data_IF_832592174944
#
_entry.id   IF_832592174944
#
_cell.length_a   1.000
_cell.length_b   1.000
_cell.length_c   1.000
_cell.angle_alpha   90.00
_cell.angle_beta   90.00
_cell.angle_gamma   90.00
#
_symmetry.space_group_name_H-M   'P 1'
#
loop_
_entity.id
_entity.type
_entity.pdbx_description
1 polymer ?
#
# COMPACT_ATOMS: atom_id res chain seq x y z
N UNK A 1 -3.69 -13.43 -8.87
CA UNK A 1 -4.63 -13.69 -9.53
C UNK A 1 -5.69 -12.04 -9.73
N UNK A 2 -6.02 -12.02 -8.70
CA UNK A 2 -6.39 -10.37 -8.60
C UNK A 2 -5.40 -9.47 -8.85
N UNK A 3 -4.10 -9.72 -8.85
CA UNK A 3 -2.91 -8.76 -8.70
C UNK A 3 -2.71 -8.78 -10.20
N UNK A 4 -2.71 -9.43 -10.99
CA UNK A 4 -2.51 -9.47 -12.71
C UNK A 4 -3.46 -8.20 -13.34
N UNK A 5 -4.86 -8.04 -12.43
CA UNK A 5 -5.71 -6.88 -13.48
C UNK A 5 -4.93 -5.74 -12.96
N UNK A 6 -4.14 -5.21 -12.26
CA UNK A 6 -3.66 -4.32 -12.12
C UNK A 6 -2.27 -3.82 -12.60
N UNK A 7 -1.47 -5.23 -12.90
CA UNK A 7 -0.36 -5.06 -13.35
C UNK A 7 0.07 -4.20 -14.59
N UNK A 8 0.81 -3.18 -14.30
CA UNK A 8 1.17 -2.31 -15.63
C UNK A 8 0.40 -0.81 -15.75
N UNK A 9 -0.84 -0.63 -14.44
CA UNK A 9 -1.20 0.56 -14.59
C UNK A 9 -0.49 1.22 -13.88
N UNK A 10 0.05 2.45 -14.93
CA UNK A 10 0.99 3.82 -14.26
C UNK A 10 0.33 4.07 -13.34
N UNK A 11 1.62 5.02 -12.56
CA UNK A 11 1.42 5.41 -11.27
C UNK A 11 0.99 6.93 -11.50
N UNK A 12 -0.04 7.42 -10.96
CA UNK A 12 -0.49 8.80 -11.21
C UNK A 12 -1.26 8.97 -9.82
N UNK A 13 -0.94 10.24 -8.93
CA UNK A 13 -1.04 11.06 -7.80
C UNK A 13 -2.31 11.30 -7.82
N UNK A 14 -3.30 10.53 -6.56
CA UNK A 14 -4.20 10.62 -6.75
C UNK A 14 -5.02 9.57 -7.29
N UNK A 15 -4.15 8.84 -7.95
CA UNK A 15 -5.02 8.25 -9.13
C UNK A 15 -5.61 7.18 -8.30
N UNK A 16 -6.91 6.75 -8.84
CA UNK A 16 -8.23 5.52 -8.53
C UNK A 16 -8.76 5.00 -9.88
N UNK A 17 -8.17 4.67 -10.65
CA UNK A 17 -8.51 3.65 -11.93
C UNK A 17 -7.96 3.44 -12.35
N UNK A 18 -7.68 2.72 -13.64
CA UNK A 18 -6.98 2.09 -14.46
C UNK A 18 -6.36 2.99 -15.91
N UNK A 19 -6.25 4.37 -15.45
CA UNK A 19 -5.40 5.30 -16.48
C UNK A 19 -4.37 5.53 -15.36
N UNK A 20 -4.40 5.59 -14.02
CA UNK A 20 -3.36 5.75 -12.99
C UNK A 20 -3.87 5.36 -11.27
N UNK A 21 -2.98 4.94 -10.69
CA UNK A 21 -2.78 4.90 -9.38
C UNK A 21 -1.93 5.49 -8.55
N UNK A 22 -1.92 5.79 -7.36
CA UNK A 22 -0.77 5.94 -6.50
C UNK A 22 -1.15 4.63 -5.51
N UNK A 23 -0.05 4.32 -4.35
CA UNK A 23 0.04 3.05 -3.44
C UNK A 23 -1.70 3.15 -2.90
N UNK A 24 -1.97 4.20 -2.54
CA UNK A 24 -3.32 4.74 -1.70
C UNK A 24 -4.91 3.90 -2.56
N UNK A 25 -4.79 4.68 -4.26
CA UNK A 25 -5.41 3.87 -4.81
C UNK A 25 -5.22 2.33 -5.45
N UNK A 26 -4.07 1.72 -5.35
CA UNK A 26 -3.98 0.66 -6.07
C UNK A 26 -4.72 0.06 -4.75
N UNK A 27 -4.46 0.15 -3.29
CA UNK A 27 -4.42 -0.80 -2.01
C UNK A 27 -6.53 -0.38 -1.95
N UNK A 28 -7.16 0.44 -2.54
CA UNK A 28 -8.30 0.63 -2.55
C UNK A 28 -8.93 0.30 -3.36
N UNK A 29 -8.86 0.05 -4.71
CA UNK A 29 -9.46 -0.66 -5.35
C UNK A 29 -8.30 -2.78 -5.88
N UNK A 30 -7.88 -2.75 -4.94
CA UNK A 30 -7.63 -3.88 -4.81
C UNK A 30 -8.61 -4.82 -3.61
N UNK A 31 -8.61 -4.01 -2.59
CA UNK A 31 -9.55 -4.82 -1.53
C UNK A 31 -11.05 -4.66 -1.75
N UNK A 32 -11.10 -3.73 -2.77
CA UNK A 32 -12.36 -3.39 -3.19
C UNK A 32 -13.05 -4.29 -4.15
N UNK A 33 -12.24 -4.83 -4.82
CA UNK A 33 -12.36 -6.37 -5.96
C UNK A 33 -12.73 -7.34 -5.22
N UNK A 34 -12.50 -8.00 -3.73
CA UNK A 34 -12.33 -8.90 -3.10
C UNK A 34 -13.25 -8.35 -2.05
N UNK A 35 -14.21 -7.56 -2.01
CA UNK A 35 -15.52 -7.07 -1.21
C UNK A 35 -15.22 -6.26 -0.32
N UNK A 36 -13.97 -5.91 0.00
CA UNK A 36 -13.65 -4.74 1.74
C UNK A 36 -13.31 -3.84 0.84
N UNK A 37 -13.82 -2.61 1.47
CA UNK A 37 -14.44 -1.27 1.57
C UNK A 37 -13.36 -0.69 2.17
N UNK A 38 -12.74 -0.16 1.61
CA UNK A 38 -11.66 0.51 2.31
C UNK A 38 -12.06 2.21 2.10
N UNK A 39 -11.45 3.09 3.49
CA UNK A 39 -11.92 4.44 3.61
C UNK A 39 -11.07 5.11 2.00
N UNK A 40 -11.53 5.98 1.24
CA UNK A 40 -10.93 6.28 0.17
C UNK A 40 -9.92 7.50 0.48
N UNK A 41 -8.81 7.18 1.19
CA UNK A 41 -7.67 8.07 2.33
C UNK A 41 -8.95 8.75 3.23
N UNK A 42 -8.36 9.94 3.80
CA UNK A 42 -8.92 10.42 4.75
C UNK A 42 -10.52 11.36 4.22
N UNK A 43 -10.86 11.56 2.99
CA UNK A 43 -11.86 11.96 2.30
C UNK A 43 -11.36 13.61 2.21
N UNK A 44 -10.15 13.93 2.20
CA UNK A 44 -9.44 15.08 1.98
C UNK A 44 -8.53 15.08 0.62
N UNK A 45 -8.69 15.90 -0.34
CA UNK A 45 -7.21 15.31 -0.97
C UNK A 45 -6.10 16.08 -0.36
N UNK A 46 -5.12 15.63 -1.48
CA UNK A 46 -3.96 15.33 -0.93
C UNK A 46 -2.73 15.96 -1.76
N UNK A 47 -1.69 16.73 -1.34
CA UNK A 47 -0.87 17.04 -2.53
C UNK A 47 0.39 16.51 -2.73
N UNK A 48 1.42 16.70 -3.73
CA UNK A 48 2.67 15.48 -4.14
C UNK A 48 3.72 15.70 -2.32
N UNK A 49 3.33 16.43 -1.69
CA UNK A 49 4.20 16.86 -0.74
C UNK A 49 3.78 16.76 0.84
N UNK A 50 2.65 16.01 0.81
CA UNK A 50 1.20 15.98 1.76
C UNK A 50 2.31 15.64 3.11
N UNK A 51 3.54 14.62 3.05
CA UNK A 51 4.13 14.20 4.24
C UNK A 51 4.76 14.83 4.70
N UNK A 52 5.35 15.88 4.07
CA UNK A 52 5.98 17.04 4.79
C UNK A 52 5.41 17.98 5.82
N UNK A 53 4.09 17.83 5.52
CA UNK A 53 3.14 19.19 6.35
C UNK A 53 2.46 17.96 7.24
N UNK A 54 2.37 16.60 6.96
CA UNK A 54 2.01 15.89 7.69
C UNK A 54 2.50 14.36 8.30
N UNK A 55 3.35 14.24 8.63
CA UNK A 55 4.16 12.71 8.13
C UNK A 55 3.44 11.58 8.68
N UNK A 56 2.68 11.49 9.33
CA UNK A 56 1.60 10.68 10.12
C UNK A 56 0.25 10.38 9.04
N UNK A 57 0.17 11.13 7.75
CA UNK A 57 -1.31 11.10 7.66
C UNK A 57 -1.65 9.68 7.12
N UNK A 58 -0.31 8.67 6.45
CA UNK A 58 -0.95 7.81 6.07
C UNK A 58 -1.44 6.72 7.23
N UNK A 59 -0.34 7.07 8.13
CA UNK A 59 -0.47 6.14 9.40
C UNK A 59 -1.04 6.13 10.13
N UNK A 60 -1.85 7.18 9.97
CA UNK A 60 -3.26 7.26 10.68
C UNK A 60 -4.00 6.13 10.07
N UNK A 61 -4.71 6.85 8.85
CA UNK A 61 -5.21 6.07 8.08
C UNK A 61 -5.06 3.95 8.29
N UNK A 62 -3.67 3.99 7.99
CA UNK A 62 -3.89 2.47 7.93
C UNK A 62 -4.41 1.76 9.77
N UNK A 63 -3.87 2.66 10.94
CA UNK A 63 -4.06 2.07 12.07
C UNK A 63 -5.70 1.89 12.11
N UNK A 64 -6.40 2.46 11.31
CA UNK A 64 -8.05 2.30 11.47
C UNK A 64 -8.53 1.61 10.44
N UNK A 65 -7.63 0.62 10.11
CA UNK A 65 -8.31 -0.92 8.77
C UNK A 65 -7.24 -2.08 9.27
N UNK A 66 -8.44 -3.28 9.33
CA UNK A 66 -7.58 -4.75 9.91
C UNK A 66 -7.18 -4.74 11.54
N UNK A 67 -6.38 -5.25 11.40
CA UNK A 67 -5.64 -5.49 12.38
C UNK A 67 -4.24 -5.31 12.56
N UNK A 68 -3.46 -5.02 13.44
CA UNK A 68 -1.97 -4.96 13.47
C UNK A 68 -1.79 -6.38 12.94
N UNK A 69 -0.27 -6.59 12.50
CA UNK A 69 0.08 -7.77 12.45
C UNK A 69 1.53 -7.93 13.07
N UNK A 70 2.06 -8.84 13.87
CA UNK A 70 3.01 -8.47 14.66
C UNK A 70 4.12 -9.37 14.00
N UNK A 71 5.12 -8.06 13.75
CA UNK A 71 5.93 -8.70 12.33
C UNK A 71 6.99 -9.77 13.39
N UNK A 72 7.16 -9.47 14.29
CA UNK A 72 8.27 -10.52 14.99
C UNK A 72 7.84 -11.93 15.48
N UNK A 73 6.83 -12.04 15.89
CA UNK A 73 5.93 -13.05 15.90
C UNK A 73 5.14 -13.70 14.87
N UNK A 74 4.58 -13.02 13.90
CA UNK A 74 3.82 -13.45 12.16
C UNK A 74 4.75 -13.22 11.18
N UNK A 75 4.17 -14.57 10.57
CA UNK A 75 4.61 -14.26 8.99
C UNK A 75 3.26 -13.28 8.17
N UNK A 76 4.42 -12.84 7.30
CA UNK A 76 3.42 -12.33 6.30
C UNK A 76 2.57 -13.64 5.75
N UNK A 77 1.63 -13.07 4.97
CA UNK A 77 0.25 -13.87 4.50
C UNK A 77 0.04 -12.89 3.27
N UNK A 78 -0.57 -13.69 2.09
CA UNK A 78 -1.18 -12.96 1.08
C UNK A 78 -2.53 -12.20 1.59
N UNK A 79 -2.62 -11.23 0.99
CA UNK A 79 -3.20 -10.16 1.40
C UNK A 79 -3.01 -9.27 2.16
N UNK A 80 -2.15 -9.34 2.99
CA UNK A 80 -2.07 -8.29 3.92
C UNK A 80 -1.01 -7.18 3.47
N UNK A 81 -1.59 -5.83 3.90
CA UNK A 81 -1.22 -4.22 3.32
C UNK A 81 0.28 -4.33 4.52
N UNK A 82 0.65 -4.14 3.49
CA UNK A 82 1.98 -3.73 4.38
C UNK A 82 2.41 -2.49 4.17
N UNK A 83 3.55 -1.67 4.48
CA UNK A 83 3.89 -0.22 5.00
C UNK A 83 5.33 0.24 5.06
N UNK A 84 5.53 1.26 4.66
CA UNK A 84 7.17 1.08 4.56
C UNK A 84 7.34 2.83 4.90
N UNK A 85 8.39 3.26 5.17
CA UNK A 85 8.98 4.24 5.25
C UNK A 85 10.24 4.40 4.68
N UNK A 86 9.85 5.38 3.61
CA UNK A 86 10.46 5.85 2.01
C UNK A 86 10.44 7.54 2.40
N UNK A 87 12.04 7.71 2.72
CA UNK A 87 11.91 8.94 2.78
C UNK A 87 12.15 9.34 4.41
N UNK A 88 11.54 10.22 5.14
CA UNK A 88 10.88 11.03 6.26
C UNK A 88 10.26 10.15 6.63
N UNK A 89 9.15 9.69 6.19
CA UNK A 89 7.60 9.32 6.67
C UNK A 89 7.64 8.14 6.23
N UNK A 90 6.33 7.41 6.90
CA UNK A 90 5.39 6.34 6.11
C UNK A 90 4.54 6.91 5.25
N UNK A 91 5.45 6.76 3.58
CA UNK A 91 4.63 7.38 2.41
C UNK A 91 4.33 5.99 1.59
N UNK A 92 4.81 5.25 1.57
CA UNK A 92 3.73 3.86 0.95
C UNK A 92 3.38 2.82 1.03
N UNK A 93 2.76 1.91 0.47
CA UNK A 93 1.87 0.46 1.06
C UNK A 93 2.11 0.00 -0.56
N UNK A 94 2.06 -1.36 0.25
CA UNK A 94 1.49 -2.26 -0.81
C UNK A 94 0.65 -3.74 -0.42
N UNK A 95 0.67 -4.39 -1.04
CA UNK A 95 -0.19 -6.09 -0.88
C UNK A 95 0.43 -6.87 -1.38
N UNK A 96 0.70 -7.71 -0.14
CA UNK A 96 1.51 -8.77 -0.25
C UNK A 96 0.04 -10.15 -0.82
N UNK A 97 1.38 -10.80 -1.99
CA UNK A 97 0.66 -11.46 -3.13
C UNK A 97 1.00 -12.81 -2.46
N UNK A 98 1.77 -13.00 -1.89
CA UNK A 98 2.93 -14.81 -1.10
C UNK A 98 3.07 -13.82 0.42
N UNK A 99 3.73 -15.07 0.66
CA UNK A 99 4.47 -14.75 2.04
C UNK A 99 5.87 -13.77 1.12
N UNK A 100 6.44 -13.61 0.21
CA UNK A 100 7.53 -13.16 -0.26
C UNK A 100 7.92 -11.91 -1.38
N UNK A 101 6.37 -11.42 -1.80
CA UNK A 101 6.26 -10.42 -2.65
C UNK A 101 5.18 -9.84 -2.23
N UNK A 102 5.15 -8.29 -3.21
CA UNK A 102 3.84 -7.62 -2.67
C UNK A 102 3.96 -6.87 -4.32
N UNK A 103 2.70 -6.86 -4.15
CA UNK A 103 1.86 -5.47 -5.39
C UNK A 103 2.21 -4.48 -4.85
N UNK A 104 2.72 -3.53 -5.69
CA UNK A 104 2.72 -2.21 -5.48
C UNK A 104 2.96 -1.17 -6.52
N UNK A 105 3.07 0.07 -6.02
CA UNK A 105 3.26 1.14 -7.30
C UNK A 105 4.32 2.54 -7.19
N UNK A 106 4.85 2.60 -7.86
CA UNK A 106 5.99 4.32 -6.97
C UNK A 106 5.61 5.13 -8.23
N UNK A 107 6.18 6.12 -7.95
CA UNK A 107 6.04 7.27 -8.77
C UNK A 107 7.24 7.14 -9.84
N UNK A 108 6.64 6.80 -10.72
CA UNK A 108 7.48 7.04 -12.45
C UNK A 108 7.54 5.72 -12.71
N UNK A 109 6.61 4.88 -12.15
CA UNK A 109 6.55 3.71 -12.82
C UNK A 109 5.44 2.63 -12.79
N UNK A 110 5.37 1.67 -13.07
CA UNK A 110 3.92 0.97 -12.97
C UNK A 110 3.32 0.03 -12.10
N UNK A 111 2.31 -0.19 -11.46
CA UNK A 111 1.63 -1.19 -11.04
C UNK A 111 2.93 -2.66 -10.95
N UNK A 112 3.28 -3.17 -10.04
CA UNK A 112 4.34 -4.60 -10.25
C UNK A 112 4.22 -5.34 -9.40
N UNK A 113 5.01 -6.74 -9.01
CA UNK A 113 5.28 -7.45 -8.20
C UNK A 113 6.73 -7.26 -7.89
N UNK A 114 7.02 -7.09 -6.82
CA UNK A 114 8.42 -6.67 -6.30
C UNK A 114 8.73 -8.24 -5.28
N UNK A 115 10.24 -8.49 -4.81
CA UNK A 115 10.46 -9.52 -3.70
C UNK A 115 10.35 -8.53 -2.75
N UNK A 116 9.96 -9.08 -1.91
CA UNK A 116 10.24 -8.11 0.07
C UNK A 116 11.65 -8.46 0.23
N UNK A 117 12.50 -8.25 -0.41
CA UNK A 117 14.18 -8.40 -0.50
C UNK A 117 14.95 -7.07 0.67
N UNK A 118 16.20 -7.62 1.17
CA UNK A 118 16.59 -6.98 2.53
C UNK A 118 16.00 -5.42 2.36
N UNK A 119 16.28 -5.00 1.20
CA UNK A 119 16.06 -3.10 0.95
C UNK A 119 14.91 -2.94 1.61
N UNK A 120 14.02 -3.28 0.83
CA UNK A 120 12.40 -3.44 1.02
C UNK A 120 12.10 -3.56 2.97
N UNK A 121 12.94 -4.67 3.10
CA UNK A 121 12.78 -4.61 4.58
C UNK A 121 13.24 -3.90 5.40
N UNK A 122 14.24 -3.79 5.44
CA UNK A 122 14.59 -2.48 6.07
C UNK A 122 13.79 -1.29 6.10
N UNK A 123 12.86 -1.23 5.04
CA UNK A 123 11.85 0.21 5.01
C UNK A 123 10.65 -0.20 5.74
N UNK A 124 10.31 -1.56 6.40
CA UNK A 124 9.14 -2.28 5.77
C UNK A 124 8.90 -1.34 7.93
N UNK A 125 7.40 -1.50 7.68
CA UNK A 125 7.17 -0.07 9.36
C UNK A 125 6.24 -0.92 9.75
N UNK A 126 5.20 -1.91 9.26
CA UNK A 126 4.24 -2.32 9.39
C UNK A 126 3.13 -3.18 8.84
N UNK A 127 2.30 -3.92 9.38
CA UNK A 127 1.30 -4.30 8.52
C UNK A 127 0.07 -4.53 8.92
N UNK A 128 -1.42 -4.64 7.91
CA UNK A 128 -2.29 -4.59 8.84
C UNK A 128 -2.75 -5.52 8.17
N UNK A 129 -3.87 -7.06 8.76
CA UNK A 129 -4.44 -7.97 7.96
C UNK A 129 -6.17 -7.95 8.08
N UNK A 130 -6.34 -7.46 7.18
CA UNK A 130 -7.91 -7.42 6.57
C UNK A 130 -8.74 -8.29 6.00
N UNK A 131 -8.37 -9.78 6.29
CA UNK A 131 -8.90 -11.00 6.00
C UNK A 131 -8.52 -11.65 7.23
#
# INVERSE_FOLDING_TARGET
EYAREFLGIPYRHGGRDRHGLDCLGLAYLFYKKLGINLPNGDGQPYTTDWYKIDPERLLRGLERVGRAVNLKTEPLKPLDLVYFQVGGAITHAGVMVDQHSFLHVMNGQQVRVSPLNLAWKRRLRGARRLI
#
